data_IF_914840557221
#
_entry.id   IF_914840557221
#
_cell.length_a   1.000
_cell.length_b   1.000
_cell.length_c   1.000
_cell.angle_alpha   90.00
_cell.angle_beta   90.00
_cell.angle_gamma   90.00
#
_symmetry.space_group_name_H-M   'P 1'
#
loop_
_entity.id
_entity.type
_entity.pdbx_description
1 polymer ?
#
# COMPACT_ATOMS: atom_id res chain seq x y z
N UNK A 1 14.70 16.80 -29.30
CA UNK A 1 12.85 16.97 -28.21
C UNK A 1 12.25 15.41 -28.74
N UNK A 2 11.34 15.24 -28.02
CA UNK A 2 11.23 13.97 -28.44
C UNK A 2 9.57 14.19 -28.84
N UNK A 3 8.65 13.78 -29.42
CA UNK A 3 6.96 13.55 -29.84
C UNK A 3 6.30 12.88 -28.64
N UNK A 4 5.37 13.40 -28.22
CA UNK A 4 5.02 12.63 -27.16
C UNK A 4 4.35 11.50 -27.48
N UNK A 5 4.61 10.18 -26.68
CA UNK A 5 4.26 9.02 -27.21
C UNK A 5 3.04 8.41 -26.82
N UNK A 6 1.87 9.09 -26.72
CA UNK A 6 0.36 9.17 -26.33
C UNK A 6 -0.11 9.52 -27.99
N UNK A 7 -1.07 8.24 -28.75
CA UNK A 7 -1.51 8.27 -29.58
C UNK A 7 -2.39 9.17 -30.08
N UNK A 8 -2.20 10.02 -31.43
CA UNK A 8 -2.78 11.42 -32.03
C UNK A 8 -1.99 12.78 -31.02
N UNK A 9 -1.24 13.01 -30.09
CA UNK A 9 -0.61 13.97 -29.84
C UNK A 9 0.21 14.50 -30.56
N UNK A 10 0.33 15.79 -31.24
CA UNK A 10 1.44 16.15 -31.71
C UNK A 10 2.68 16.88 -30.72
N UNK A 11 2.51 16.84 -29.74
CA UNK A 11 3.34 17.32 -29.00
C UNK A 11 4.92 17.30 -28.97
N UNK A 12 5.48 18.26 -29.33
CA UNK A 12 6.88 18.30 -29.40
C UNK A 12 7.45 18.81 -27.99
N UNK A 13 8.36 17.68 -27.18
CA UNK A 13 9.05 18.57 -25.63
C UNK A 13 10.59 17.91 -25.47
N UNK A 14 11.45 18.31 -24.40
CA UNK A 14 12.48 18.26 -23.85
C UNK A 14 12.53 16.43 -23.49
N UNK A 15 13.50 15.90 -24.22
CA UNK A 15 13.41 14.36 -24.18
C UNK A 15 13.74 14.13 -22.83
N UNK A 16 14.23 15.12 -21.41
CA UNK A 16 14.77 14.53 -20.41
C UNK A 16 13.29 14.66 -19.86
N UNK A 17 12.15 15.09 -20.25
CA UNK A 17 10.76 14.85 -19.55
C UNK A 17 9.81 13.50 -19.50
N UNK A 18 10.67 12.71 -20.60
CA UNK A 18 10.08 11.41 -20.35
C UNK A 18 9.31 11.05 -21.69
N UNK A 19 8.48 10.04 -22.06
CA UNK A 19 7.55 9.66 -22.85
C UNK A 19 6.63 10.61 -23.44
N UNK A 20 5.88 11.41 -22.33
CA UNK A 20 5.22 11.69 -22.49
C UNK A 20 5.03 13.19 -22.27
N UNK A 21 4.38 14.30 -23.15
CA UNK A 21 4.12 15.64 -22.57
C UNK A 21 3.68 15.68 -21.20
N UNK A 22 3.81 17.04 -20.70
CA UNK A 22 3.43 17.18 -19.47
C UNK A 22 1.73 17.24 -19.45
N UNK A 23 1.33 17.17 -20.32
CA UNK A 23 -0.22 17.05 -20.08
C UNK A 23 -0.97 15.61 -19.92
N UNK A 24 -0.18 14.78 -20.54
CA UNK A 24 -0.41 13.46 -20.58
C UNK A 24 0.57 12.63 -19.10
N UNK A 25 1.41 13.07 -19.03
CA UNK A 25 1.72 13.03 -17.53
C UNK A 25 1.06 12.60 -16.48
N UNK A 26 0.91 14.12 -16.41
CA UNK A 26 -0.78 14.78 -15.53
C UNK A 26 -1.71 13.97 -15.15
N UNK A 27 -2.31 13.56 -16.65
CA UNK A 27 -3.53 12.64 -16.37
C UNK A 27 -2.92 11.28 -15.83
N UNK A 28 -1.68 11.03 -16.64
CA UNK A 28 -1.62 9.38 -15.80
C UNK A 28 -1.21 9.13 -14.18
N UNK A 29 -0.77 10.23 -13.94
CA UNK A 29 -0.93 10.62 -12.50
C UNK A 29 -1.90 10.45 -11.51
N UNK A 30 -2.83 11.71 -11.89
CA UNK A 30 -4.08 11.22 -11.84
C UNK A 30 -4.62 10.10 -12.25
N UNK A 31 -5.20 9.16 -13.32
CA UNK A 31 -6.03 8.31 -13.17
C UNK A 31 -4.45 7.00 -12.27
N UNK A 32 -3.70 7.39 -11.96
CA UNK A 32 -3.15 6.42 -10.56
C UNK A 32 -3.74 6.75 -9.45
N UNK A 33 -4.03 7.69 -8.85
CA UNK A 33 -4.67 8.21 -7.63
C UNK A 33 -3.33 8.40 -6.91
N UNK A 34 -3.65 8.62 -5.67
CA UNK A 34 -3.01 8.53 -4.76
C UNK A 34 -2.73 7.40 -3.60
N UNK A 35 -2.18 7.41 -3.02
CA UNK A 35 -2.21 6.47 -1.36
C UNK A 35 -3.52 6.70 -0.78
N UNK A 36 -3.76 7.75 -0.60
CA UNK A 36 -5.32 7.98 -0.31
C UNK A 36 -6.27 7.13 -1.00
N UNK A 37 -6.31 7.57 -2.35
CA UNK A 37 -7.10 7.16 -3.22
C UNK A 37 -7.50 5.71 -3.37
N UNK A 38 -6.04 5.03 -3.15
CA UNK A 38 -6.42 3.48 -3.27
C UNK A 38 -6.15 2.88 -1.55
N UNK A 39 -6.66 3.54 -0.52
CA UNK A 39 -7.15 3.48 0.69
C UNK A 39 -5.81 3.45 1.28
N UNK A 40 -4.95 3.08 1.89
CA UNK A 40 -4.16 3.09 2.74
C UNK A 40 -4.07 4.26 3.69
N UNK A 41 -4.27 5.99 3.19
CA UNK A 41 -4.01 7.05 4.29
C UNK A 41 -5.58 7.23 4.54
N UNK A 42 -6.91 6.62 4.80
CA UNK A 42 -7.54 7.15 4.19
C UNK A 42 -7.98 7.08 6.50
N UNK A 43 -8.60 7.94 6.97
CA UNK A 43 -9.30 8.32 7.96
C UNK A 43 -9.27 6.65 8.95
N UNK A 44 -10.57 5.86 8.15
CA UNK A 44 -10.49 4.42 8.57
C UNK A 44 -9.45 3.54 8.58
N UNK A 45 -8.23 3.79 7.87
CA UNK A 45 -7.18 2.95 7.53
C UNK A 45 -6.46 3.71 9.14
N UNK A 46 -6.37 4.77 9.01
CA UNK A 46 -5.61 5.79 10.36
C UNK A 46 -6.26 4.87 11.39
N UNK A 47 -7.50 4.94 11.73
CA UNK A 47 -8.26 4.55 13.01
C UNK A 47 -8.05 3.00 13.04
N UNK A 48 -8.20 2.20 12.25
CA UNK A 48 -7.54 0.52 12.34
C UNK A 48 -6.25 0.60 12.61
N UNK A 49 -5.18 1.33 12.54
CA UNK A 49 -3.79 1.30 12.79
C UNK A 49 -3.48 1.59 14.10
N UNK A 50 -4.23 2.65 14.72
CA UNK A 50 -4.21 3.26 15.91
C UNK A 50 -5.14 1.91 16.77
N UNK A 51 -5.90 1.58 16.58
CA UNK A 51 -6.54 0.64 17.34
C UNK A 51 -5.85 -0.63 17.68
N UNK A 52 -5.26 -1.35 16.69
CA UNK A 52 -4.53 -2.26 16.30
C UNK A 52 -3.30 -2.40 16.96
N UNK A 53 -2.31 -0.76 17.25
CA UNK A 53 -1.26 -0.67 18.12
C UNK A 53 -1.47 -0.36 19.02
N UNK A 54 -2.81 -0.01 19.56
CA UNK A 54 -2.94 0.36 20.61
C UNK A 54 -3.35 -1.25 21.90
N UNK A 55 -3.81 -1.72 21.09
CA UNK A 55 -4.61 -3.24 21.53
C UNK A 55 -2.90 -3.85 21.59
N UNK A 56 -2.57 -4.24 20.90
CA UNK A 56 -1.54 -4.98 20.76
C UNK A 56 0.57 -3.92 20.79
N UNK A 57 0.67 -3.72 21.76
CA UNK A 57 1.83 -2.95 21.73
C UNK A 57 3.15 -3.33 22.00
N UNK A 58 3.03 -4.49 22.10
CA UNK A 58 4.14 -5.67 21.91
C UNK A 58 3.68 -6.20 20.38
N UNK A 59 4.84 -6.62 19.91
CA UNK A 59 4.77 -7.63 18.65
C UNK A 59 4.27 -9.32 18.85
N UNK A 60 2.90 -9.44 18.45
CA UNK A 60 2.42 -10.53 18.74
C UNK A 60 3.04 -11.99 18.56
N UNK A 61 4.41 -11.81 17.92
CA UNK A 61 4.79 -13.02 17.72
C UNK A 61 5.28 -13.48 19.00
N UNK A 62 5.08 -14.73 19.06
CA UNK A 62 5.68 -15.61 20.53
C UNK A 62 7.22 -15.31 20.39
N UNK A 63 7.97 -14.97 21.91
CA UNK A 63 8.99 -14.82 22.21
C UNK A 63 9.28 -13.28 21.62
N UNK A 64 8.59 -12.47 21.07
CA UNK A 64 9.16 -11.36 20.77
C UNK A 64 8.43 -10.29 21.73
N UNK A 65 9.92 -9.62 21.60
CA UNK A 65 10.01 -8.23 23.07
C UNK A 65 9.90 -6.70 22.53
N UNK A 66 9.75 -6.52 21.29
CA UNK A 66 9.88 -5.51 20.35
C UNK A 66 8.67 -5.07 20.25
N UNK A 67 8.42 -3.23 20.37
CA UNK A 67 7.62 -3.35 19.98
C UNK A 67 6.54 -2.97 19.04
N UNK A 68 5.55 -3.28 18.86
CA UNK A 68 4.51 -3.20 17.15
C UNK A 68 4.64 -1.61 16.89
N UNK A 69 5.21 -1.39 15.65
CA UNK A 69 5.18 -0.58 15.00
C UNK A 69 4.12 -0.60 13.43
N UNK A 70 3.77 -2.03 13.29
CA UNK A 70 2.79 -2.10 11.88
C UNK A 70 1.95 -2.83 12.53
N UNK A 71 0.78 -2.21 11.87
CA UNK A 71 -0.47 -2.86 12.03
C UNK A 71 -0.73 -4.12 10.95
N UNK A 72 -0.63 -5.21 10.65
CA UNK A 72 -0.68 -6.38 9.86
C UNK A 72 -2.06 -6.14 10.26
N UNK A 73 -2.35 -7.09 8.60
CA UNK A 73 -3.83 -7.69 8.17
C UNK A 73 -3.65 -9.03 8.46
N UNK A 74 -4.33 -9.91 9.24
CA UNK A 74 -4.15 -11.14 9.56
C UNK A 74 -5.45 -11.67 10.08
N UNK A 75 -5.60 -13.13 9.82
CA UNK A 75 -5.35 -14.24 8.77
C UNK A 75 -5.48 -13.46 7.18
N UNK A 76 -6.27 -12.53 6.97
CA UNK A 76 -6.78 -12.10 5.55
C UNK A 76 -6.03 -10.99 4.90
N UNK A 77 -5.18 -10.87 4.05
CA UNK A 77 -4.95 -10.00 3.16
C UNK A 77 -5.69 -8.99 3.43
N UNK A 78 -5.33 -7.82 3.29
CA UNK A 78 -6.43 -6.45 3.02
C UNK A 78 -7.58 -6.62 1.61
N UNK A 79 -6.29 -7.06 0.90
CA UNK A 79 -7.19 -7.58 -0.97
C UNK A 79 -8.26 -8.38 -0.59
N UNK A 80 -7.79 -9.25 0.34
CA UNK A 80 -8.84 -10.91 0.24
C UNK A 80 -10.27 -10.49 0.95
N UNK A 81 -10.27 -9.31 2.12
CA UNK A 81 -10.79 -9.02 3.19
C UNK A 81 -11.64 -8.56 2.14
N UNK A 82 -11.30 -7.42 1.40
CA UNK A 82 -12.17 -6.54 0.08
C UNK A 82 -12.52 -7.73 -1.11
N UNK A 83 -12.17 -8.48 -1.25
CA UNK A 83 -12.80 -9.56 -2.25
C UNK A 83 -14.16 -10.12 -1.91
N UNK A 84 -14.00 -10.48 -0.06
CA UNK A 84 -14.91 -11.16 0.34
C UNK A 84 -15.71 -10.30 0.62
N UNK A 85 -16.14 -8.83 0.52
CA UNK A 85 -16.83 -7.88 1.40
C UNK A 85 -16.63 -7.60 2.65
N UNK A 86 -15.48 -7.85 3.13
CA UNK A 86 -15.74 -7.58 4.74
C UNK A 86 -14.71 -6.15 4.53
N UNK A 87 -15.18 -5.77 6.04
CA UNK A 87 -14.05 -4.50 6.36
C UNK A 87 -12.86 -4.61 6.28
N UNK A 88 -11.90 -3.77 6.01
CA UNK A 88 -10.40 -4.12 6.32
C UNK A 88 -9.88 -3.13 7.08
N UNK A 89 -10.84 -2.43 7.53
CA UNK A 89 -10.33 -1.43 8.91
C UNK A 89 -10.67 -1.62 10.10
N UNK A 90 -11.66 -3.45 10.31
CA UNK A 90 -11.65 -3.97 11.24
C UNK A 90 -10.82 -4.38 12.07
N UNK A 91 -10.46 -3.73 13.63
CA UNK A 91 -9.29 -4.00 14.29
C UNK A 91 -9.25 -5.40 14.85
N UNK A 92 -10.34 -6.46 14.33
CA UNK A 92 -10.46 -7.89 14.90
C UNK A 92 -9.50 -8.24 13.81
N UNK A 93 -9.45 -7.84 12.36
CA UNK A 93 -8.44 -7.99 11.03
C UNK A 93 -7.71 -8.41 10.88
N UNK A 94 -7.03 -7.15 12.29
CA UNK A 94 -5.54 -7.08 12.46
C UNK A 94 -4.81 -7.33 13.79
N UNK A 95 -3.51 -7.36 13.66
CA UNK A 95 -2.37 -7.37 14.60
C UNK A 95 -1.15 -6.62 14.54
N UNK A 96 -1.18 -6.47 15.64
CA UNK A 96 0.80 -6.14 15.83
C UNK A 96 1.63 -6.39 15.46
N UNK A 97 2.75 -6.12 14.83
CA UNK A 97 4.02 -6.70 14.55
C UNK A 97 5.24 -5.44 14.58
N UNK A 98 6.32 -5.78 14.65
CA UNK A 98 7.50 -5.24 14.67
C UNK A 98 7.96 -5.56 12.84
N UNK A 99 8.61 -4.27 12.54
CA UNK A 99 9.23 -4.41 11.18
C UNK A 99 9.56 -5.78 10.66
N UNK A 100 10.55 -5.96 11.61
CA UNK A 100 11.27 -7.39 10.96
C UNK A 100 10.31 -8.79 10.93
N UNK A 101 9.64 -8.84 12.21
CA UNK A 101 8.67 -9.80 11.56
C UNK A 101 7.43 -9.85 10.79
N UNK A 102 7.28 -8.06 10.61
CA UNK A 102 6.26 -7.88 9.39
C UNK A 102 6.77 -7.93 7.91
N UNK A 103 7.66 -8.06 8.13
CA UNK A 103 8.74 -8.10 6.81
C UNK A 103 8.86 -9.56 6.53
N UNK A 104 9.35 -10.86 7.36
CA UNK A 104 8.87 -11.77 7.04
C UNK A 104 8.17 -12.61 7.01
N UNK A 105 6.71 -12.11 7.78
CA UNK A 105 5.46 -13.04 7.49
C UNK A 105 4.95 -12.90 5.97
N UNK A 106 5.50 -11.29 5.76
CA UNK A 106 4.73 -10.70 4.18
C UNK A 106 5.79 -11.68 2.98
N UNK A 107 6.83 -12.08 3.41
CA UNK A 107 7.29 -13.37 2.57
C UNK A 107 7.31 -14.58 2.34
N UNK A 108 6.62 -14.91 3.59
CA UNK A 108 6.32 -15.94 4.03
C UNK A 108 4.50 -15.89 3.11
N UNK A 109 4.15 -14.96 3.25
CA UNK A 109 2.25 -15.22 2.76
C UNK A 109 2.38 -14.94 1.83
N UNK A 110 3.59 -14.46 0.85
CA UNK A 110 3.90 -13.44 -0.53
C UNK A 110 4.96 -14.33 -0.97
N UNK A 111 4.84 -15.58 -1.18
CA UNK A 111 6.25 -15.72 -2.06
C UNK A 111 7.00 -14.77 -3.09
N UNK A 112 7.92 -14.55 -3.40
CA UNK A 112 8.51 -13.98 -4.67
C UNK A 112 7.52 -12.41 -4.99
N UNK A 113 6.07 -11.60 -4.45
CA UNK A 113 5.16 -11.07 -4.43
C UNK A 113 6.37 -9.69 -4.52
N UNK A 114 6.55 -9.34 -3.22
CA UNK A 114 6.91 -8.25 -3.03
C UNK A 114 8.52 -7.82 -3.58
N UNK A 115 8.76 -8.92 -4.33
CA UNK A 115 10.50 -8.54 -4.93
C UNK A 115 10.61 -8.28 -6.40
N UNK A 116 9.00 -7.98 -6.98
CA UNK A 116 8.72 -7.80 -8.86
C UNK A 116 8.34 -6.17 -8.32
#
# INVERSE_FOLDING_TARGET
MRVCSQPGCPTIYPSTEGSRCAAHRRAADRARGTARDRGYNTRGHQAFRAAVLTRDPICVIPGCINFSTVADHYPLSRKELLERGMNPNDPARGRGLCKPHHDSETAQHQPGGWHT
#
